data_IF_893975321280
#
_entry.id   IF_893975321280
#
_cell.length_a   1.000
_cell.length_b   1.000
_cell.length_c   1.000
_cell.angle_alpha   90.00
_cell.angle_beta   90.00
_cell.angle_gamma   90.00
#
_symmetry.space_group_name_H-M   'P 1'
#
loop_
_entity.id
_entity.type
_entity.pdbx_description
1 polymer ?
#
# COMPACT_ATOMS: atom_id res chain seq x y z
N UNK A 1 4.52 -40.48 3.73
CA UNK A 1 5.44 -40.21 4.41
C UNK A 1 6.17 -38.84 3.22
N UNK A 2 6.26 -38.75 1.97
CA UNK A 2 6.05 -37.88 1.34
C UNK A 2 5.98 -36.30 1.22
N UNK A 3 4.88 -36.24 2.23
CA UNK A 3 4.40 -34.71 2.33
C UNK A 3 5.05 -33.49 2.72
N UNK A 4 5.59 -33.82 3.36
CA UNK A 4 6.66 -32.86 4.85
C UNK A 4 7.81 -32.07 4.21
N UNK A 5 8.32 -32.98 3.29
CA UNK A 5 10.09 -32.70 3.09
C UNK A 5 9.44 -31.39 1.59
N UNK A 6 8.84 -31.97 0.95
CA UNK A 6 8.26 -30.53 -0.23
C UNK A 6 7.61 -29.38 0.47
N UNK A 7 7.29 -28.93 1.08
CA UNK A 7 6.70 -27.58 1.96
C UNK A 7 8.35 -27.39 2.32
N UNK A 8 9.23 -27.94 3.06
CA UNK A 8 10.65 -27.03 3.76
C UNK A 8 11.41 -26.71 2.73
N UNK A 9 11.11 -27.25 1.26
CA UNK A 9 12.21 -27.10 0.16
C UNK A 9 11.79 -25.73 -0.28
N UNK A 10 10.43 -25.64 -0.80
CA UNK A 10 9.59 -24.64 -1.05
C UNK A 10 9.81 -23.11 -0.56
N UNK A 11 10.11 -23.24 0.79
CA UNK A 11 10.02 -22.37 1.61
C UNK A 11 10.84 -21.62 1.97
N UNK A 12 12.21 -22.76 1.71
CA UNK A 12 13.58 -22.17 1.57
C UNK A 12 14.09 -21.54 0.14
N UNK A 13 13.73 -22.54 -0.72
CA UNK A 13 13.92 -21.57 -2.43
C UNK A 13 13.25 -19.93 -1.92
N UNK A 14 12.04 -19.95 -1.40
CA UNK A 14 11.42 -18.88 -1.60
C UNK A 14 12.30 -17.63 -1.08
N UNK A 15 12.73 -18.38 0.39
CA UNK A 15 13.42 -17.64 1.38
C UNK A 15 15.37 -16.77 0.30
N UNK A 16 15.40 -17.51 -0.65
CA UNK A 16 16.69 -17.61 -1.24
C UNK A 16 16.71 -17.03 -2.08
N UNK A 17 15.42 -16.91 -2.55
CA UNK A 17 15.10 -16.06 -3.86
C UNK A 17 14.99 -14.17 -3.23
N UNK A 18 14.07 -14.08 -1.97
CA UNK A 18 13.70 -12.73 -1.29
C UNK A 18 14.83 -12.14 -1.06
N UNK A 19 15.67 -13.29 0.03
CA UNK A 19 17.12 -12.59 0.34
C UNK A 19 18.02 -11.70 -0.75
N UNK A 20 18.17 -13.24 -2.16
CA UNK A 20 18.67 -12.56 -3.16
C UNK A 20 17.91 -10.95 -3.21
N UNK A 21 16.24 -11.25 -3.85
CA UNK A 21 15.98 -9.64 -4.20
C UNK A 21 17.07 -8.57 -2.96
N UNK A 22 16.49 -8.75 -1.37
CA UNK A 22 17.02 -7.74 -0.71
C UNK A 22 18.49 -7.27 -1.14
N UNK A 23 19.52 -8.90 -0.86
CA UNK A 23 20.38 -7.83 -1.01
C UNK A 23 21.13 -6.79 -2.30
N UNK A 24 21.01 -7.81 -3.14
CA UNK A 24 20.68 -6.24 -4.21
C UNK A 24 20.49 -5.28 -4.15
N UNK A 25 18.98 -5.11 -3.82
CA UNK A 25 18.03 -3.95 -3.68
C UNK A 25 19.34 -3.03 -2.01
N UNK A 26 20.32 -3.44 -1.59
CA UNK A 26 21.04 -3.36 -0.43
C UNK A 26 21.96 -3.03 -0.79
N UNK A 27 22.63 -3.63 -2.18
CA UNK A 27 24.10 -3.23 -2.61
C UNK A 27 24.11 -1.94 -3.31
N UNK A 28 22.47 -1.56 -3.70
CA UNK A 28 22.38 0.02 -4.57
C UNK A 28 22.41 1.32 -3.24
N UNK A 29 22.14 0.74 -1.90
CA UNK A 29 22.33 2.07 -1.12
C UNK A 29 23.33 2.81 -0.66
N UNK A 30 23.20 3.46 0.24
CA UNK A 30 24.20 4.28 0.96
C UNK A 30 24.09 3.27 2.57
N UNK A 31 24.90 3.68 3.09
CA UNK A 31 25.26 2.51 4.36
C UNK A 31 23.64 2.94 5.46
N UNK A 32 23.46 1.84 5.86
CA UNK A 32 21.86 1.79 6.29
C UNK A 32 21.32 2.85 7.66
N UNK A 33 22.76 3.48 8.23
CA UNK A 33 21.86 4.79 8.85
C UNK A 33 21.81 5.88 7.67
N UNK A 34 21.36 5.52 6.58
CA UNK A 34 21.25 6.71 5.94
C UNK A 34 19.52 7.12 5.87
N UNK A 35 18.97 5.69 5.88
CA UNK A 35 17.88 5.25 5.22
C UNK A 35 16.94 4.37 6.01
N UNK A 36 15.55 4.71 6.19
CA UNK A 36 14.27 3.78 6.93
C UNK A 36 13.94 2.77 5.54
N UNK A 37 13.37 3.14 4.44
CA UNK A 37 12.94 2.35 3.88
C UNK A 37 13.02 2.03 2.33
N UNK A 38 13.20 1.48 1.56
CA UNK A 38 13.57 1.60 0.12
C UNK A 38 12.21 0.53 -0.20
N UNK A 39 11.77 1.08 -1.73
CA UNK A 39 10.91 0.10 -2.26
C UNK A 39 11.35 0.36 -3.65
N UNK A 40 11.16 -0.58 -4.56
CA UNK A 40 11.01 -0.52 -5.68
C UNK A 40 10.17 -1.58 -6.79
N UNK A 41 9.40 -0.88 -7.78
CA UNK A 41 8.33 -1.47 -8.71
C UNK A 41 8.83 -2.32 -9.72
N UNK A 42 8.72 -3.26 -9.78
CA UNK A 42 9.10 -3.80 -10.92
C UNK A 42 7.63 -4.58 -11.87
N UNK A 43 7.44 -4.67 -12.99
CA UNK A 43 6.72 -5.14 -14.35
C UNK A 43 7.23 -6.36 -15.20
N UNK A 44 7.24 -7.23 -15.67
CA UNK A 44 7.28 -8.05 -16.44
C UNK A 44 6.18 -8.80 -17.24
N UNK A 45 6.39 -8.78 -18.51
CA UNK A 45 5.13 -9.71 -19.49
C UNK A 45 5.58 -9.66 -20.75
N UNK A 46 6.09 -10.95 -20.89
CA UNK A 46 6.20 -11.50 -22.29
C UNK A 46 7.69 -11.07 -22.67
N UNK A 47 8.54 -10.78 -22.14
CA UNK A 47 9.48 -10.08 -22.71
C UNK A 47 9.90 -8.56 -22.45
N UNK A 48 8.66 -7.55 -22.06
CA UNK A 48 8.64 -5.91 -22.20
C UNK A 48 9.35 -6.40 -20.60
N UNK A 49 10.28 -5.83 -19.99
CA UNK A 49 10.54 -5.79 -18.46
C UNK A 49 10.70 -3.57 -18.64
N UNK A 50 9.68 -3.45 -17.43
CA UNK A 50 9.74 -2.21 -16.43
C UNK A 50 10.18 -2.29 -15.47
N UNK A 51 11.32 -1.58 -14.52
CA UNK A 51 11.52 -1.34 -13.10
C UNK A 51 11.73 0.26 -12.81
N UNK A 52 11.25 0.36 -11.57
CA UNK A 52 11.48 2.29 -11.22
C UNK A 52 12.64 1.99 -11.04
N UNK A 53 13.37 3.32 -10.80
CA UNK A 53 14.64 3.73 -9.77
C UNK A 53 14.00 3.25 -8.51
N UNK A 54 14.92 2.88 -7.49
CA UNK A 54 14.60 2.63 -6.06
C UNK A 54 14.43 3.80 -5.09
N UNK A 55 13.03 3.97 -4.80
CA UNK A 55 12.91 5.13 -4.15
C UNK A 55 13.22 4.52 -2.45
N UNK A 56 13.89 5.53 -2.42
CA UNK A 56 15.02 5.41 -0.86
C UNK A 56 13.89 6.69 0.15
N UNK A 57 13.77 6.59 1.33
CA UNK A 57 12.63 7.47 2.18
C UNK A 57 14.33 7.39 3.30
N UNK A 58 14.48 8.37 4.19
CA UNK A 58 15.75 8.38 5.05
C UNK A 58 15.25 9.85 5.96
N UNK A 59 15.91 9.66 7.38
CA UNK A 59 15.23 10.96 7.87
C UNK A 59 14.50 11.96 7.30
N UNK A 60 13.75 11.76 7.04
CA UNK A 60 12.47 12.58 6.56
C UNK A 60 12.75 13.23 4.81
N UNK A 61 13.15 12.83 4.42
CA UNK A 61 13.57 13.09 2.78
C UNK A 61 13.42 11.86 2.14
N UNK A 62 12.86 11.99 0.96
CA UNK A 62 12.64 10.86 -0.25
C UNK A 62 13.33 11.12 -1.33
N UNK A 63 14.57 10.08 -1.81
CA UNK A 63 15.20 10.29 -2.68
C UNK A 63 15.06 9.30 -3.91
N UNK A 64 15.42 8.87 -5.33
CA UNK A 64 15.70 7.78 -5.52
C UNK A 64 17.19 7.86 -6.15
N UNK A 65 17.86 6.58 -6.29
CA UNK A 65 19.17 5.50 -6.92
C UNK A 65 18.47 4.48 -8.26
N UNK A 66 19.86 4.45 -8.77
CA UNK A 66 19.61 3.87 -10.09
C UNK A 66 19.03 2.11 -9.47
N UNK A 67 18.79 1.55 -10.17
CA UNK A 67 18.11 0.50 -10.42
C UNK A 67 19.62 -0.88 -10.80
N UNK A 68 19.91 -1.34 -9.77
CA UNK A 68 21.04 -2.62 -10.09
C UNK A 68 20.93 -3.14 -10.98
N UNK A 69 21.80 -3.67 -11.76
CA UNK A 69 21.78 -4.73 -12.94
C UNK A 69 21.28 -5.98 -12.88
N UNK A 70 21.96 -6.06 -12.09
CA UNK A 70 21.49 -8.03 -11.40
C UNK A 70 19.73 -8.32 -10.60
N UNK A 71 18.88 -7.10 -10.44
CA UNK A 71 17.73 -7.00 -9.76
C UNK A 71 16.54 -7.27 -10.77
N UNK A 72 16.53 -7.03 -11.74
CA UNK A 72 15.86 -7.15 -12.73
C UNK A 72 15.82 -9.15 -13.07
N UNK A 73 16.79 -10.12 -13.13
CA UNK A 73 16.96 -11.48 -12.87
C UNK A 73 16.79 -11.81 -12.13
N UNK A 74 16.57 -11.13 -11.01
CA UNK A 74 16.41 -11.62 -9.72
C UNK A 74 14.89 -11.44 -9.29
N UNK A 75 14.19 -10.88 -9.46
CA UNK A 75 12.74 -10.72 -9.75
C UNK A 75 12.11 -11.61 -10.75
N UNK A 76 12.57 -11.50 -11.79
CA UNK A 76 12.12 -12.49 -13.20
C UNK A 76 12.37 -14.26 -12.32
N UNK A 77 13.61 -14.42 -11.41
CA UNK A 77 13.45 -15.81 -11.01
C UNK A 77 12.57 -15.61 -10.18
N UNK A 78 12.38 -15.10 -9.27
CA UNK A 78 11.34 -14.97 -7.76
C UNK A 78 10.07 -15.21 -8.99
N UNK A 79 9.31 -14.49 -10.09
CA UNK A 79 8.39 -13.98 -10.78
C UNK A 79 7.81 -15.83 -10.87
N UNK A 80 9.46 -16.46 -11.38
CA UNK A 80 8.79 -17.54 -12.00
C UNK A 80 8.59 -18.53 -11.07
N UNK A 81 9.21 -18.65 -9.84
CA UNK A 81 8.93 -19.46 -8.83
C UNK A 81 7.66 -19.31 -8.34
N UNK A 82 7.03 -17.93 -7.84
CA UNK A 82 5.72 -17.50 -7.85
C UNK A 82 4.76 -18.17 -8.62
N UNK A 83 4.93 -18.48 -9.60
CA UNK A 83 4.07 -18.98 -10.93
C UNK A 83 3.19 -20.41 -10.35
N UNK A 84 1.66 -20.46 -10.14
CA UNK A 84 0.91 -21.77 -9.91
C UNK A 84 0.45 -21.86 -11.54
N UNK A 85 -0.17 -23.76 -11.45
CA UNK A 85 -0.30 -23.70 -12.63
C UNK A 85 -1.88 -23.31 -12.74
N UNK A 86 -2.75 -22.49 -11.62
CA UNK A 86 -4.08 -22.37 -11.95
C UNK A 86 -4.00 -20.46 -11.94
N UNK A 87 -3.21 -19.62 -11.30
CA UNK A 87 -3.03 -18.38 -11.44
C UNK A 87 -2.21 -17.77 -12.19
N UNK A 88 -0.93 -18.39 -12.71
CA UNK A 88 -0.07 -18.33 -13.29
C UNK A 88 1.25 -17.18 -12.44
N UNK A 89 2.07 -16.38 -13.02
CA UNK A 89 2.87 -15.93 -12.60
C UNK A 89 1.90 -14.58 -12.14
N UNK A 90 2.76 -13.64 -11.22
CA UNK A 90 2.21 -12.03 -10.78
C UNK A 90 2.40 -11.71 -11.96
N UNK A 91 2.18 -10.54 -12.75
CA UNK A 91 2.61 -9.44 -13.67
C UNK A 91 3.77 -8.67 -12.96
N UNK A 92 3.32 -8.14 -11.88
CA UNK A 92 4.12 -7.43 -11.25
C UNK A 92 4.44 -7.08 -9.75
N UNK A 93 5.81 -6.82 -9.21
CA UNK A 93 6.12 -7.22 -8.13
C UNK A 93 6.39 -5.88 -7.26
N UNK A 94 5.88 -5.30 -6.51
CA UNK A 94 6.48 -4.63 -5.51
C UNK A 94 7.33 -4.86 -3.98
N UNK A 95 8.40 -4.65 -3.96
CA UNK A 95 9.72 -4.95 -2.88
C UNK A 95 9.98 -3.75 -1.89
N UNK A 96 9.60 -4.35 -0.70
CA UNK A 96 9.98 -3.55 0.01
C UNK A 96 10.98 -3.84 0.77
N UNK A 97 12.30 -3.26 1.74
CA UNK A 97 13.17 -3.04 2.53
C UNK A 97 13.26 -1.98 3.78
N UNK A 98 12.81 -2.30 5.24
CA UNK A 98 13.28 -1.43 6.38
C UNK A 98 14.28 -1.61 6.62
N UNK A 99 15.13 -0.99 7.10
CA UNK A 99 16.29 -0.80 7.45
C UNK A 99 16.63 -1.92 9.18
N UNK A 100 15.16 -1.61 9.62
CA UNK A 100 15.09 -2.89 10.47
C UNK A 100 14.85 -4.13 10.17
N UNK A 101 14.51 -4.18 8.97
CA UNK A 101 13.98 -5.48 8.77
C UNK A 101 14.85 -6.54 8.41
N UNK A 102 14.73 -7.60 8.43
CA UNK A 102 15.43 -8.94 8.50
C UNK A 102 14.88 -9.38 6.85
N UNK A 103 14.07 -8.82 6.34
CA UNK A 103 13.16 -10.17 5.46
C UNK A 103 13.23 -8.45 4.18
N UNK A 104 12.52 -9.09 2.93
CA UNK A 104 11.79 -8.13 1.83
C UNK A 104 10.53 -8.39 1.68
N UNK A 105 9.60 -7.37 2.24
CA UNK A 105 8.52 -7.31 1.71
C UNK A 105 8.09 -7.79 0.45
N UNK A 106 7.10 -7.96 -0.32
CA UNK A 106 7.14 -8.53 -1.53
C UNK A 106 5.50 -8.43 -1.52
N UNK A 107 4.29 -6.86 -2.20
CA UNK A 107 3.23 -7.07 -2.47
C UNK A 107 3.53 -7.44 -4.51
N UNK A 108 2.56 -8.70 -4.63
CA UNK A 108 2.17 -9.54 -6.07
C UNK A 108 1.33 -8.41 -6.30
N UNK A 109 1.31 -8.20 -7.75
CA UNK A 109 -0.14 -7.93 -8.24
C UNK A 109 -0.06 -9.43 -9.15
N UNK A 110 -1.28 -9.91 -9.49
CA UNK A 110 -1.81 -11.34 -10.60
C UNK A 110 -2.87 -9.94 -11.41
N UNK A 111 -3.60 -9.55 -11.14
CA UNK A 111 -5.21 -9.32 -11.43
C UNK A 111 -5.23 -7.92 -12.02
N UNK A 112 -4.87 -6.75 -11.42
CA UNK A 112 -4.61 -5.17 -11.49
C UNK A 112 -4.12 -5.10 -12.51
N UNK A 113 -4.82 -3.97 -13.47
CA UNK A 113 -4.33 -4.16 -14.68
C UNK A 113 -2.84 -3.17 -14.10
N UNK A 114 -1.74 -3.55 -15.04
CA UNK A 114 -0.47 -2.72 -14.57
C UNK A 114 -0.79 -1.52 -15.91
N UNK A 115 -1.10 -0.06 -14.92
CA UNK A 115 -1.26 0.65 -15.41
C UNK A 115 0.41 0.76 -16.30
N UNK A 116 0.69 0.54 -16.89
CA UNK A 116 1.82 0.58 -17.95
C UNK A 116 1.34 2.15 -18.84
N UNK A 117 1.97 3.68 -18.25
CA UNK A 117 1.75 4.50 -19.03
C UNK A 117 3.07 4.99 -19.39
N UNK A 118 3.25 6.46 -20.28
CA UNK A 118 4.36 6.34 -21.40
C UNK A 118 5.57 6.65 -20.52
N UNK A 119 5.83 5.89 -19.02
CA UNK A 119 6.91 5.96 -18.35
C UNK A 119 6.24 4.34 -17.09
N UNK A 120 5.94 3.88 -17.75
CA UNK A 120 5.99 2.48 -16.87
C UNK A 120 5.63 2.05 -15.05
N UNK A 121 6.04 3.69 -14.57
CA UNK A 121 5.80 3.18 -12.88
C UNK A 121 3.74 3.59 -13.00
N UNK A 122 3.24 2.67 -11.77
CA UNK A 122 2.30 3.37 -10.96
C UNK A 122 2.20 4.29 -11.04
N UNK A 123 1.19 5.65 -11.59
CA UNK A 123 0.64 6.92 -11.89
C UNK A 123 1.59 7.50 -11.34
N UNK A 124 2.13 7.32 -9.54
CA UNK A 124 2.33 8.42 -8.68
C UNK A 124 3.38 9.20 -8.40
N UNK A 125 4.25 8.29 -9.42
CA UNK A 125 5.80 8.52 -9.14
C UNK A 125 7.08 8.38 -10.77
N UNK A 126 5.76 9.39 -11.67
CA UNK A 126 6.72 9.94 -12.73
C UNK A 126 7.86 10.97 -12.41
N UNK A 127 9.62 10.22 -13.36
CA UNK A 127 10.48 11.55 -13.31
C UNK A 127 9.48 12.31 -15.08
N UNK A 128 9.86 13.17 -14.81
CA UNK A 128 9.34 13.88 -16.06
C UNK A 128 10.06 13.77 -17.72
N UNK A 129 10.04 13.17 -18.47
CA UNK A 129 10.76 12.93 -19.66
C UNK A 129 11.02 11.25 -19.71
N UNK A 130 10.43 10.31 -18.90
CA UNK A 130 10.78 8.76 -19.69
C UNK A 130 9.93 8.31 -20.76
N UNK A 131 10.59 7.46 -21.72
CA UNK A 131 10.11 7.22 -22.45
C UNK A 131 8.93 6.27 -22.18
N UNK A 132 8.38 5.84 -23.58
CA UNK A 132 6.81 4.63 -23.31
C UNK A 132 6.94 3.10 -23.60
N UNK A 133 7.33 2.11 -22.50
CA UNK A 133 7.34 1.02 -22.71
C UNK A 133 5.98 0.25 -22.91
N UNK A 134 5.55 0.01 -23.64
CA UNK A 134 3.93 -0.71 -23.25
C UNK A 134 4.18 -2.16 -23.81
N UNK A 135 3.31 -3.22 -23.15
CA UNK A 135 3.47 -4.68 -23.97
C UNK A 135 2.75 -4.68 -24.74
N UNK A 136 2.70 -5.27 -26.05
CA UNK A 136 2.19 -4.98 -27.21
C UNK A 136 1.18 -6.31 -26.86
N UNK A 137 0.37 -6.74 -27.73
CA UNK A 137 -0.33 -8.06 -27.63
C UNK A 137 -0.08 -9.12 -27.53
N UNK A 138 1.25 -8.99 -28.59
CA UNK A 138 2.42 -10.71 -28.66
C UNK A 138 2.30 -11.02 -27.30
N UNK A 139 3.14 -9.77 -26.80
CA UNK A 139 3.80 -9.90 -25.04
C UNK A 139 2.92 -10.47 -24.46
N UNK A 140 1.51 -10.00 -24.22
CA UNK A 140 0.39 -10.87 -23.81
C UNK A 140 0.09 -12.12 -23.90
N UNK A 141 0.06 -12.53 -25.29
CA UNK A 141 -0.29 -13.87 -25.50
C UNK A 141 1.05 -14.31 -25.02
N UNK A 142 2.26 -14.04 -25.15
CA UNK A 142 3.54 -15.01 -25.02
C UNK A 142 3.72 -15.40 -23.56
N UNK A 143 3.05 -14.22 -22.65
CA UNK A 143 3.04 -14.41 -21.33
C UNK A 143 1.87 -15.09 -20.93
N UNK A 144 0.88 -15.82 -21.45
CA UNK A 144 0.11 -16.86 -20.95
C UNK A 144 0.53 -17.99 -21.50
N UNK A 145 1.41 -18.44 -22.51
CA UNK A 145 2.29 -19.30 -22.70
C UNK A 145 3.23 -19.69 -21.65
N UNK A 146 4.23 -18.85 -21.24
CA UNK A 146 5.09 -18.82 -20.05
C UNK A 146 4.53 -18.99 -19.16
N UNK A 147 3.11 -18.40 -18.95
CA UNK A 147 2.85 -18.44 -17.49
C UNK A 147 1.10 -18.54 -17.56
N UNK A 148 0.80 -19.96 -17.73
CA UNK A 148 -0.56 -20.41 -18.19
C UNK A 148 -1.88 -20.46 -16.42
N UNK A 149 -2.63 -19.42 -17.36
CA UNK A 149 -3.85 -19.22 -16.11
C UNK A 149 -4.96 -19.49 -16.63
N UNK A 150 -6.22 -20.30 -15.70
CA UNK A 150 -7.08 -20.83 -15.68
C UNK A 150 -8.22 -19.41 -16.38
N UNK A 151 -9.14 -20.41 -17.17
CA UNK A 151 -9.40 -19.08 -17.88
C UNK A 151 -10.61 -17.89 -17.22
N UNK A 152 -10.67 -18.23 -15.75
CA UNK A 152 -11.36 -17.82 -14.85
C UNK A 152 -10.33 -16.26 -13.94
N UNK A 153 -9.28 -16.58 -13.97
CA UNK A 153 -7.84 -16.17 -13.75
C UNK A 153 -7.49 -15.33 -14.78
N UNK A 154 -8.02 -15.07 -15.76
CA UNK A 154 -7.97 -13.91 -16.47
C UNK A 154 -8.70 -12.81 -16.25
N UNK A 155 -8.24 -11.87 -16.03
CA UNK A 155 -8.82 -10.74 -15.69
C UNK A 155 -9.49 -10.24 -17.52
N UNK A 156 -10.40 -8.97 -17.33
CA UNK A 156 -11.35 -9.47 -18.84
C UNK A 156 -10.38 -8.20 -19.23
N UNK A 157 -9.64 -6.95 -18.59
CA UNK A 157 -8.79 -5.88 -19.43
C UNK A 157 -7.67 -7.12 -20.32
N UNK A 158 -7.17 -8.08 -19.72
CA UNK A 158 -6.40 -8.76 -20.22
C UNK A 158 -7.08 -9.25 -21.55
N UNK A 159 -8.14 -10.06 -21.41
CA UNK A 159 -9.24 -10.71 -21.99
C UNK A 159 -9.15 -9.85 -23.54
N UNK A 160 -9.74 -8.62 -23.03
CA UNK A 160 -9.66 -7.18 -23.79
C UNK A 160 -8.79 -7.28 -24.89
N UNK A 161 -7.31 -7.28 -24.33
CA UNK A 161 -5.86 -6.83 -25.06
C UNK A 161 -5.79 -8.14 -26.05
N UNK A 162 -6.37 -9.17 -25.68
CA UNK A 162 -5.70 -10.75 -26.19
C UNK A 162 -7.25 -10.24 -27.66
N UNK A 163 -8.61 -9.83 -27.52
CA UNK A 163 -9.52 -9.85 -28.22
C UNK A 163 -9.20 -8.88 -29.66
N UNK A 164 -7.99 -7.86 -29.45
CA UNK A 164 -7.43 -6.72 -30.36
C UNK A 164 -8.05 -5.32 -30.08
N UNK A 165 -8.43 -5.07 -28.14
CA UNK A 165 -9.10 -4.23 -27.75
C UNK A 165 -7.41 -3.52 -27.64
N UNK A 166 -7.62 -2.00 -27.36
CA UNK A 166 -6.89 -1.51 -26.83
C UNK A 166 -5.52 -1.30 -25.62
N UNK A 167 -4.56 -1.67 -25.74
CA UNK A 167 -3.34 -1.73 -24.69
C UNK A 167 -3.33 -0.36 -23.90
N UNK A 168 -3.97 0.32 -24.40
CA UNK A 168 -3.52 1.71 -24.04
C UNK A 168 -4.88 2.77 -23.50
N UNK A 169 -6.26 1.97 -23.58
CA UNK A 169 -7.48 2.60 -22.98
C UNK A 169 -7.35 2.42 -21.66
N UNK A 170 -6.95 3.62 -20.55
CA UNK A 170 -6.58 3.85 -19.15
C UNK A 170 -8.24 2.79 -18.60
N UNK A 171 -8.42 1.55 -17.84
CA UNK A 171 -9.45 1.05 -17.37
C UNK A 171 -9.62 2.27 -16.44
N UNK A 172 -10.86 2.35 -16.01
CA UNK A 172 -11.64 3.33 -15.14
C UNK A 172 -10.64 2.12 -14.01
N UNK A 173 -9.82 3.39 -13.06
CA UNK A 173 -9.52 2.72 -12.02
C UNK A 173 -10.89 2.12 -11.29
N UNK A 174 -11.09 0.83 -10.61
CA UNK A 174 -12.47 0.40 -9.86
C UNK A 174 -12.41 1.80 -9.32
N UNK A 175 -13.82 2.74 -9.17
CA UNK A 175 -13.90 4.19 -8.60
C UNK A 175 -13.77 4.70 -7.57
N UNK A 176 -13.07 3.81 -6.45
CA UNK A 176 -12.96 3.93 -5.21
C UNK A 176 -10.95 4.41 -5.31
N UNK A 177 -10.45 4.50 -6.23
CA UNK A 177 -9.21 5.09 -6.96
C UNK A 177 -9.00 6.26 -7.32
N UNK A 178 -10.38 6.70 -7.99
CA UNK A 178 -10.00 7.86 -9.21
C UNK A 178 -11.50 8.82 -9.57
N UNK A 179 -12.49 8.54 -8.36
CA UNK A 179 -13.22 9.38 -7.90
C UNK A 179 -12.68 10.69 -7.68
N UNK A 180 -13.37 11.77 -8.07
CA UNK A 180 -13.15 13.46 -7.66
C UNK A 180 -13.18 13.49 -5.73
N UNK A 181 -11.96 13.97 -5.32
CA UNK A 181 -12.05 14.59 -3.76
C UNK A 181 -13.52 15.07 -3.63
N UNK A 182 -14.15 14.47 -2.63
CA UNK A 182 -15.22 15.27 -2.07
C UNK A 182 -14.90 16.95 -1.77
N UNK A 183 -15.59 17.55 -2.41
CA UNK A 183 -15.44 18.95 -2.69
C UNK A 183 -16.37 19.22 -1.10
N UNK A 184 -17.02 18.54 -0.18
CA UNK A 184 -17.65 19.61 1.08
C UNK A 184 -17.66 18.05 1.86
N UNK A 185 -18.17 18.86 3.13
CA UNK A 185 -18.06 18.04 4.27
C UNK A 185 -19.63 17.40 3.92
N UNK A 186 -21.04 17.00 3.53
CA UNK A 186 -21.99 16.92 2.99
C UNK A 186 -21.34 16.05 1.72
N UNK A 187 -20.84 15.90 0.94
CA UNK A 187 -20.35 15.03 0.08
C UNK A 187 -19.49 13.66 0.60
N UNK A 188 -18.65 13.85 1.68
CA UNK A 188 -18.09 13.41 2.80
C UNK A 188 -18.73 12.40 3.50
N UNK A 189 -19.89 13.18 4.14
CA UNK A 189 -20.64 12.72 4.66
C UNK A 189 -21.72 11.22 4.05
N UNK A 190 -22.49 11.80 2.47
CA UNK A 190 -23.33 11.24 1.98
C UNK A 190 -22.45 9.85 1.35
N UNK A 191 -21.30 9.87 1.37
CA UNK A 191 -20.57 8.60 0.56
C UNK A 191 -20.75 7.52 1.27
N UNK A 192 -21.12 6.75 0.40
CA UNK A 192 -21.14 4.99 0.87
C UNK A 192 -20.19 4.38 0.78
N UNK A 193 -18.54 5.14 0.70
CA UNK A 193 -17.36 4.16 0.40
C UNK A 193 -16.38 4.34 1.19
N UNK A 194 -17.07 5.05 2.39
CA UNK A 194 -15.51 5.73 3.48
C UNK A 194 -15.14 4.87 4.10
N UNK A 195 -15.89 3.35 4.81
CA UNK A 195 -15.17 2.55 5.83
C UNK A 195 -14.26 1.49 5.13
N UNK A 196 -13.28 1.45 5.27
CA UNK A 196 -12.41 0.43 4.53
C UNK A 196 -12.81 -1.10 4.71
N UNK A 197 -12.88 -1.77 3.30
CA UNK A 197 -14.14 -2.66 3.56
C UNK A 197 -13.49 -3.57 3.88
N UNK A 198 -11.58 -3.79 4.14
CA UNK A 198 -10.96 -5.02 4.41
C UNK A 198 -10.22 -4.74 5.58
N UNK A 199 -10.91 -3.26 6.65
CA UNK A 199 -10.05 -3.15 7.59
C UNK A 199 -11.54 -3.15 8.77
N UNK A 200 -12.33 -2.81 8.18
CA UNK A 200 -13.97 -2.99 8.67
C UNK A 200 -14.40 -4.59 9.09
N UNK A 201 -13.93 -5.35 7.87
CA UNK A 201 -13.82 -6.83 8.14
C UNK A 201 -12.52 -7.62 8.97
N UNK A 202 -11.34 -6.56 9.19
CA UNK A 202 -11.00 -7.16 10.33
C UNK A 202 -10.82 -7.04 11.36
N UNK A 203 -11.66 -5.60 12.09
CA UNK A 203 -12.17 -4.94 13.13
C UNK A 203 -13.29 -5.69 13.23
N UNK A 204 -14.13 -5.35 13.05
CA UNK A 204 -15.29 -6.50 12.80
C UNK A 204 -15.31 -8.22 13.17
N UNK A 205 -14.18 -8.58 12.58
CA UNK A 205 -13.30 -10.22 12.98
C UNK A 205 -13.31 -10.16 13.93
N UNK A 206 -12.64 -9.34 14.70
CA UNK A 206 -11.46 -9.09 16.14
C UNK A 206 -12.64 -8.48 17.31
N UNK A 207 -13.77 -8.50 17.06
CA UNK A 207 -15.02 -7.67 17.81
C UNK A 207 -14.45 -5.68 18.23
N UNK A 208 -14.20 -5.20 17.03
CA UNK A 208 -13.98 -3.76 17.39
C UNK A 208 -14.64 -2.73 16.45
N UNK A 209 -16.09 -3.32 16.04
CA UNK A 209 -16.87 -2.74 14.82
C UNK A 209 -17.09 -0.88 15.63
N UNK A 210 -17.60 -1.32 17.15
CA UNK A 210 -18.21 -0.04 17.97
C UNK A 210 -17.19 1.41 17.85
N UNK A 211 -16.04 0.29 18.02
CA UNK A 211 -15.03 1.76 18.26
C UNK A 211 -14.88 2.31 16.40
N UNK A 212 -14.76 1.51 15.49
CA UNK A 212 -14.94 2.27 14.17
C UNK A 212 -16.07 2.97 13.88
N UNK A 213 -17.48 2.94 14.74
CA UNK A 213 -18.41 3.60 14.51
C UNK A 213 -18.24 4.99 15.17
N UNK A 214 -17.64 4.71 16.80
CA UNK A 214 -17.29 5.52 17.40
C UNK A 214 -16.53 6.91 17.32
N UNK A 215 -15.21 6.35 15.99
CA UNK A 215 -14.11 7.33 15.70
C UNK A 215 -14.68 7.96 14.63
N UNK A 216 -15.68 7.31 13.61
CA UNK A 216 -16.15 7.74 12.37
C UNK A 216 -17.18 8.96 13.17
N UNK A 217 -17.97 8.73 14.15
CA UNK A 217 -18.72 10.17 14.74
C UNK A 217 -18.21 10.55 15.70
N UNK A 218 -17.08 10.33 16.03
CA UNK A 218 -16.08 11.90 16.36
C UNK A 218 -15.62 12.21 15.29
N UNK A 219 -14.91 11.78 14.41
CA UNK A 219 -14.49 12.35 12.77
C UNK A 219 -15.24 13.95 12.74
N UNK A 220 -16.64 13.05 12.22
CA UNK A 220 -17.65 13.94 11.84
C UNK A 220 -18.07 15.20 12.90
N UNK A 221 -18.31 14.81 14.17
CA UNK A 221 -18.68 15.64 15.14
C UNK A 221 -17.37 16.69 15.51
N UNK A 222 -16.12 16.60 15.64
CA UNK A 222 -14.98 17.51 15.07
C UNK A 222 -14.70 18.17 14.42
N UNK A 223 -15.27 17.24 12.84
CA UNK A 223 -14.94 18.20 11.47
C UNK A 223 -16.32 19.11 11.51
N UNK A 224 -17.81 18.98 11.87
CA UNK A 224 -18.65 19.57 11.81
C UNK A 224 -18.12 21.12 12.93
N UNK A 225 -17.54 21.61 13.77
CA UNK A 225 -16.83 21.87 14.46
C UNK A 225 -15.46 23.26 14.50
N UNK A 226 -15.15 22.44 13.03
CA UNK A 226 -13.86 23.67 12.82
C UNK A 226 -14.39 24.63 11.45
N UNK A 227 -13.96 25.68 11.44
CA UNK A 227 -14.25 27.26 10.85
C UNK A 227 -13.66 26.38 9.29
N UNK A 228 -14.98 27.44 8.34
CA UNK A 228 -14.34 27.08 7.46
C UNK A 228 -13.12 27.21 6.44
N UNK A 229 -12.22 28.09 7.11
CA UNK A 229 -10.55 27.71 6.50
C UNK A 229 -9.91 26.97 6.93
N UNK A 230 -10.53 25.83 7.81
CA UNK A 230 -9.30 24.73 8.39
C UNK A 230 -10.34 23.38 7.61
N UNK A 231 -11.99 23.66 7.28
CA UNK A 231 -12.41 22.44 6.19
C UNK A 231 -11.61 22.86 4.69
N UNK A 232 -11.30 24.27 4.50
CA UNK A 232 -10.87 24.13 3.17
C UNK A 232 -9.23 24.08 2.86
N UNK A 233 -8.63 23.55 4.48
CA UNK A 233 -7.51 22.89 4.24
C UNK A 233 -7.25 21.43 4.75
N UNK A 234 -9.00 21.06 4.62
CA UNK A 234 -8.44 19.84 5.02
C UNK A 234 -8.68 19.46 3.47
N UNK A 235 -10.07 19.67 2.64
CA UNK A 235 -10.30 19.51 1.37
C UNK A 235 -8.93 20.15 -0.01
N UNK A 236 -8.03 20.14 0.70
CA UNK A 236 -6.45 20.45 0.03
C UNK A 236 -6.70 21.68 -1.03
N UNK A 237 -7.70 22.77 -0.37
CA UNK A 237 -8.09 24.34 -1.10
C UNK A 237 -6.49 25.00 -0.92
N UNK A 238 -6.06 24.83 0.64
CA UNK A 238 -4.89 26.14 0.88
C UNK A 238 -3.38 25.37 0.97
N UNK A 239 -3.24 24.29 -0.43
CA UNK A 239 -2.05 23.61 -0.35
C UNK A 239 -2.24 22.57 0.45
N UNK A 240 -0.51 21.65 0.29
CA UNK A 240 -0.99 19.75 0.82
C UNK A 240 -0.28 20.06 2.17
N UNK A 241 0.87 21.22 2.54
CA UNK A 241 1.26 21.34 3.89
C UNK A 241 -0.06 21.27 4.86
N UNK A 242 -0.40 22.50 4.13
CA UNK A 242 -1.90 22.79 5.57
C UNK A 242 -2.87 22.10 5.27
N UNK A 243 -3.42 21.10 4.22
CA UNK A 243 -4.08 20.21 4.29
C UNK A 243 -3.57 18.42 5.37
N UNK A 244 -2.27 18.09 4.86
CA UNK A 244 -1.65 17.33 6.05
C UNK A 244 -1.61 17.99 7.32
N UNK A 245 -1.66 19.17 7.63
CA UNK A 245 -1.34 19.46 9.18
C UNK A 245 -3.29 19.83 9.74
N UNK A 246 -3.73 19.91 8.81
CA UNK A 246 -5.60 19.97 9.46
C UNK A 246 -5.87 18.45 9.72
N UNK A 247 -6.08 17.57 8.54
CA UNK A 247 -5.94 16.07 8.78
C UNK A 247 -5.62 15.87 10.00
N UNK A 248 -4.19 16.06 10.44
CA UNK A 248 -3.59 15.56 11.61
C UNK A 248 -4.28 16.14 13.01
N UNK A 249 -4.83 17.51 12.94
CA UNK A 249 -5.12 17.64 14.31
C UNK A 249 -6.99 17.10 14.40
N UNK A 250 -7.43 16.79 13.13
CA UNK A 250 -8.88 16.40 12.84
C UNK A 250 -8.09 14.78 14.21
N UNK A 251 -7.68 14.30 13.34
CA UNK A 251 -7.37 13.27 13.61
C UNK A 251 -7.39 12.82 15.09
N UNK A 252 -6.21 13.93 16.09
CA UNK A 252 -5.85 13.66 16.87
C UNK A 252 -7.26 14.42 17.83
N UNK A 253 -7.86 15.07 17.13
CA UNK A 253 -9.10 15.57 18.18
C UNK A 253 -10.40 14.17 18.32
N UNK A 254 -10.50 13.60 16.85
CA UNK A 254 -11.05 12.30 16.92
C UNK A 254 -11.09 11.74 17.92
N UNK A 255 -9.55 10.98 18.04
CA UNK A 255 -9.05 10.01 19.03
C UNK A 255 -8.98 10.91 20.41
N UNK A 256 -8.96 11.98 20.60
CA UNK A 256 -8.80 12.63 22.28
C UNK A 256 -10.65 12.35 22.84
N UNK A 257 -11.25 12.30 21.56
CA UNK A 257 -12.76 12.79 22.04
C UNK A 257 -12.85 11.04 22.37
N UNK A 258 -12.68 9.94 21.53
CA UNK A 258 -13.08 8.56 22.06
C UNK A 258 -12.20 7.93 22.84
N UNK A 259 -10.78 8.49 23.40
CA UNK A 259 -10.35 8.62 24.72
C UNK A 259 -10.96 7.58 25.40
N UNK A 260 -12.05 8.36 26.74
CA UNK A 260 -12.73 7.27 27.66
C UNK A 260 -13.01 6.18 27.51
N UNK A 261 -13.59 5.84 26.02
CA UNK A 261 -14.38 4.78 25.54
C UNK A 261 -13.01 3.98 25.38
N UNK A 262 -12.05 3.89 25.00
CA UNK A 262 -10.71 3.33 24.63
C UNK A 262 -9.93 2.58 26.06
N UNK A 263 -10.48 3.97 27.11
CA UNK A 263 -9.63 3.28 28.57
C UNK A 263 -10.82 2.64 28.77
N UNK A 264 -12.14 2.06 28.80
CA UNK A 264 -13.18 1.57 29.75
C UNK A 264 -12.24 -0.41 28.86
N UNK A 265 -11.91 -0.37 28.09
CA UNK A 265 -11.33 -1.37 27.58
C UNK A 265 -10.10 -2.21 27.98
N UNK A 266 -10.26 -3.50 28.00
CA UNK A 266 -9.53 -4.74 29.03
C UNK A 266 -8.05 -4.63 28.56
N UNK A 267 -6.77 -4.99 29.25
CA UNK A 267 -5.69 -4.66 28.40
C UNK A 267 -5.32 -5.78 27.18
N UNK A 268 -6.30 -6.69 27.19
CA UNK A 268 -6.06 -8.10 25.72
C UNK A 268 -7.03 -7.34 25.21
N UNK A 269 -7.88 -6.47 25.05
CA UNK A 269 -8.68 -5.89 24.20
C UNK A 269 -7.24 -4.86 23.17
N UNK A 270 -7.25 -4.27 24.46
CA UNK A 270 -6.16 -2.71 23.31
C UNK A 270 -4.94 -3.60 22.82
N UNK A 271 -4.62 -4.51 23.37
CA UNK A 271 -3.07 -4.97 22.90
C UNK A 271 -3.38 -5.74 21.86
N UNK A 272 -4.90 -6.61 21.16
CA UNK A 272 -5.03 -6.80 20.12
C UNK A 272 -5.36 -5.59 19.52
N UNK A 273 -6.15 -4.59 19.50
CA UNK A 273 -6.08 -3.57 18.69
C UNK A 273 -4.93 -2.77 17.85
N UNK A 274 -3.82 -2.80 19.34
CA UNK A 274 -2.46 -2.23 18.63
C UNK A 274 -1.72 -3.31 17.88
N UNK A 275 -1.85 -4.93 17.69
CA UNK A 275 -1.24 -5.88 16.83
C UNK A 275 -1.82 -5.70 15.44
N UNK A 276 -3.24 -5.18 15.64
CA UNK A 276 -3.96 -5.43 14.59
C UNK A 276 -3.80 -3.60 13.54
N UNK A 277 -3.92 -2.67 14.02
CA UNK A 277 -2.63 -1.93 13.90
C UNK A 277 -1.51 -2.11 13.34
N UNK A 278 -0.54 -2.69 13.88
CA UNK A 278 0.82 -2.86 13.13
C UNK A 278 0.88 -3.51 12.20
N UNK A 279 -0.14 -4.72 11.76
CA UNK A 279 -0.32 -5.40 10.51
C UNK A 279 -0.90 -4.35 9.70
N UNK A 280 -1.80 -3.72 9.73
CA UNK A 280 -1.97 -2.74 8.91
C UNK A 280 -1.19 -1.79 8.43
N UNK A 281 -0.64 -1.31 9.21
CA UNK A 281 0.00 -0.24 9.21
C UNK A 281 1.73 -0.52 8.26
N UNK A 282 1.76 -1.68 8.44
CA UNK A 282 3.10 -2.26 8.52
C UNK A 282 4.29 -1.11 9.31
N UNK A 283 3.75 -0.51 10.26
CA UNK A 283 4.84 0.10 10.78
C UNK A 283 5.51 -1.10 12.28
N UNK A 284 6.63 -0.49 12.13
CA UNK A 284 7.99 -0.65 13.22
C UNK A 284 6.84 -1.09 14.35
N UNK A 285 7.17 -2.40 15.20
CA UNK A 285 6.23 -3.07 15.88
C UNK A 285 5.90 -2.24 17.31
N UNK A 286 5.24 -2.80 18.28
CA UNK A 286 4.71 -1.56 19.31
C UNK A 286 6.01 -1.16 20.28
N UNK A 287 5.78 0.31 19.96
CA UNK A 287 6.91 1.48 21.09
C UNK A 287 7.18 0.62 22.26
N UNK A 288 8.14 -0.21 22.71
CA UNK A 288 8.09 -1.18 24.51
C UNK A 288 8.56 -0.47 25.15
N UNK A 289 8.71 1.52 25.32
CA UNK A 289 8.65 2.55 26.12
C UNK A 289 7.30 2.84 25.83
N UNK A 290 6.23 3.06 25.64
CA UNK A 290 5.47 3.42 25.54
C UNK A 290 4.24 2.51 26.45
N UNK A 291 3.55 2.85 27.38
CA UNK A 291 2.68 1.85 27.87
C UNK A 291 1.20 1.60 26.90
N UNK A 292 0.53 0.94 27.27
CA UNK A 292 -0.17 0.22 26.59
C UNK A 292 -1.20 1.24 26.09
N UNK A 293 -1.69 2.19 26.72
CA UNK A 293 -2.52 3.41 26.42
C UNK A 293 -2.25 4.34 25.97
N UNK A 294 -0.96 4.49 25.99
CA UNK A 294 -0.57 5.25 25.18
C UNK A 294 -0.26 4.72 23.61
N UNK A 295 0.42 3.27 23.80
CA UNK A 295 0.54 2.85 21.96
C UNK A 295 -0.82 2.65 21.59
N UNK A 296 -2.01 2.55 22.38
CA UNK A 296 -3.84 2.43 21.70
C UNK A 296 -4.35 3.79 21.47
N UNK A 297 -3.46 4.50 21.94
CA UNK A 297 -3.69 6.03 21.35
C UNK A 297 -3.07 6.35 19.89
N UNK A 298 -1.55 5.86 20.03
CA UNK A 298 -1.35 5.96 18.28
C UNK A 298 -1.61 5.02 17.69
N UNK A 299 -2.01 3.79 17.69
CA UNK A 299 -2.88 2.94 16.68
C UNK A 299 -4.26 3.84 16.65
N UNK A 300 -4.96 4.24 17.22
CA UNK A 300 -6.60 4.91 16.90
C UNK A 300 -6.45 5.90 16.42
N UNK A 301 -5.12 6.71 16.31
CA UNK A 301 -4.76 8.36 15.94
C UNK A 301 -4.13 7.76 14.22
N UNK A 302 -3.64 6.91 14.36
CA UNK A 302 -3.29 6.83 12.98
C UNK A 302 -4.27 5.75 11.88
N UNK A 303 -5.40 5.07 13.22
CA UNK A 303 -6.71 4.86 12.64
C UNK A 303 -7.50 5.65 11.57
N UNK A 304 -7.84 6.74 13.03
CA UNK A 304 -8.23 7.89 12.36
C UNK A 304 -8.00 8.62 11.29
N UNK A 305 -6.58 8.90 11.34
CA UNK A 305 -5.98 9.21 9.89
C UNK A 305 -6.50 9.01 8.97
N UNK A 306 -6.21 7.34 8.55
CA UNK A 306 -6.64 6.70 7.73
C UNK A 306 -8.13 6.91 7.03
N UNK A 307 -8.84 6.99 8.30
CA UNK A 307 -10.53 7.14 7.98
C UNK A 307 -10.61 8.77 7.16
N UNK A 308 -9.28 9.56 7.84
CA UNK A 308 -10.10 11.11 7.26
C UNK A 308 -9.33 11.24 6.24
N UNK A 309 -8.01 10.68 5.69
CA UNK A 309 -7.62 10.64 4.54
C UNK A 309 -8.71 9.86 3.68
N UNK A 310 -9.20 8.95 3.81
CA UNK A 310 -10.58 8.30 2.69
C UNK A 310 -11.25 8.96 2.29
N UNK A 311 -11.68 9.95 3.80
CA UNK A 311 -13.17 11.05 3.59
C UNK A 311 -12.16 12.16 2.68
N UNK A 312 -11.07 12.96 2.72
CA UNK A 312 -10.65 13.73 2.68
C UNK A 312 -9.54 14.21 1.54
N UNK A 313 -8.57 13.13 1.15
CA UNK A 313 -7.43 13.15 0.32
C UNK A 313 -6.57 12.25 0.80
N UNK A 314 -5.17 12.45 0.26
CA UNK A 314 -4.04 11.50 0.39
C UNK A 314 -2.92 11.64 1.61
N UNK A 315 -2.42 10.70 2.25
CA UNK A 315 -1.46 10.64 3.01
C UNK A 315 -0.23 11.98 2.51
N UNK A 316 0.38 12.20 4.07
CA UNK A 316 2.18 12.95 3.04
C UNK A 316 3.04 11.39 3.76
N UNK A 317 3.86 11.54 3.09
CA UNK A 317 5.32 10.33 3.40
C UNK A 317 5.84 10.97 4.96
N UNK A 318 5.16 11.79 5.46
CA UNK A 318 6.07 12.20 6.66
C UNK A 318 5.06 12.68 8.14
N UNK A 319 3.86 11.56 8.16
CA UNK A 319 2.84 11.58 9.19
C UNK A 319 4.14 10.93 10.63
N UNK A 320 3.76 11.65 11.47
CA UNK A 320 4.72 10.75 12.71
C UNK A 320 3.53 11.75 13.89
N UNK A 321 2.69 10.55 14.45
CA UNK A 321 1.96 10.61 15.58
C UNK A 321 3.15 10.96 16.82
N UNK A 322 3.07 12.25 17.35
CA UNK A 322 3.39 12.77 18.71
C UNK A 322 3.34 11.98 20.35
#
# INVERSE_FOLDING_TARGET
MAGVDGHNARDEEYRRLTVGVRQELLAALPPTSEWDNVSVEWTHVGGTEYVTPINVLGYGRAWSVATPSGLSSRLLALKRFLATPDRGAPVALAVFVSSEGVDAGIDMNFDRRVILDTTGAPAYNRPLGAEEVRPTRDEWVRELELHPRSADRVPDWWRSILAGGDTGTRPQLPDWFGDPMPQSLEEAESSPRVILPKFERLLEREGYADIVDDLVAAIHAEARALPATELDAIFGRNGRAAQTQAQQRLAEAATEAISPRLAERSADEAAGMIRSWHKISRASGPDPDLDTGAQLRVAVAGFAGRIIMRRFGTLPKDWHVA
#
